data_IF_256575158576
#
_entry.id   IF_256575158576
#
_cell.length_a   1.000
_cell.length_b   1.000
_cell.length_c   1.000
_cell.angle_alpha   90.00
_cell.angle_beta   90.00
_cell.angle_gamma   90.00
#
_symmetry.space_group_name_H-M   'P 1'
#
loop_
_entity.id
_entity.type
_entity.pdbx_description
1 polymer ?
#
# COMPACT_ATOMS: atom_id res chain seq x y z
N UNK A 1 -19.14 14.41 18.63
CA UNK A 1 -17.31 14.26 18.45
C UNK A 1 -17.16 16.06 19.27
N UNK A 2 -16.26 16.21 20.31
CA UNK A 2 -16.20 17.91 20.63
C UNK A 2 -15.17 18.59 19.83
N UNK A 3 -15.43 19.65 19.48
CA UNK A 3 -14.44 20.71 18.31
C UNK A 3 -14.51 21.68 19.68
N UNK A 4 -13.13 22.08 19.86
CA UNK A 4 -12.92 22.99 20.85
C UNK A 4 -12.10 23.73 19.58
N UNK A 5 -12.30 25.15 19.63
CA UNK A 5 -11.78 25.76 18.82
C UNK A 5 -10.98 27.08 19.33
N UNK A 6 -10.04 27.95 19.33
CA UNK A 6 -9.49 28.95 19.33
C UNK A 6 -9.06 30.26 18.71
N UNK A 7 -8.31 30.94 19.06
CA UNK A 7 -7.81 32.63 18.35
C UNK A 7 -6.38 31.80 17.72
N UNK A 8 -6.26 32.67 16.25
CA UNK A 8 -5.38 31.58 15.25
C UNK A 8 -3.90 32.02 16.02
N UNK A 9 -3.56 33.13 16.80
CA UNK A 9 -2.51 33.10 17.38
C UNK A 9 -2.05 31.89 18.68
N UNK A 10 -3.17 31.36 19.12
CA UNK A 10 -3.21 30.62 20.05
C UNK A 10 -2.50 28.77 19.95
N UNK A 11 -1.17 28.62 20.79
CA UNK A 11 -0.80 27.45 20.82
C UNK A 11 -1.86 26.55 21.45
N UNK A 12 -2.35 25.83 20.57
CA UNK A 12 -2.91 24.34 20.99
C UNK A 12 -2.47 23.66 21.79
N UNK A 13 -1.61 23.25 22.27
CA UNK A 13 -1.07 22.45 23.67
C UNK A 13 -1.45 23.01 24.95
N UNK A 14 -1.62 24.32 25.37
CA UNK A 14 -1.87 25.28 26.12
C UNK A 14 -3.67 24.86 26.92
N UNK A 15 -4.00 24.58 25.75
CA UNK A 15 -5.44 24.23 25.66
C UNK A 15 -5.96 22.69 25.43
N UNK A 16 -4.84 21.58 24.86
CA UNK A 16 -5.32 20.30 24.86
C UNK A 16 -6.08 19.87 26.61
N UNK A 17 -5.01 20.49 27.73
CA UNK A 17 -5.50 20.08 28.85
C UNK A 17 -7.08 20.21 29.18
N UNK A 18 -7.50 21.39 28.57
CA UNK A 18 -9.31 22.12 28.95
C UNK A 18 -10.00 20.78 27.69
N UNK A 19 -9.56 20.62 26.38
CA UNK A 19 -9.99 19.71 26.02
C UNK A 19 -10.61 17.65 26.66
N UNK A 20 -9.34 17.83 27.03
CA UNK A 20 -9.09 16.10 27.70
C UNK A 20 -10.11 16.14 28.90
N UNK A 21 -10.67 17.64 29.64
CA UNK A 21 -11.00 17.02 30.77
C UNK A 21 -12.86 17.15 30.60
N UNK A 22 -13.39 17.47 29.01
CA UNK A 22 -14.47 17.37 28.79
C UNK A 22 -14.48 15.93 28.16
N UNK A 23 -13.80 15.92 27.23
CA UNK A 23 -13.53 14.53 26.58
C UNK A 23 -13.99 12.88 27.73
N UNK A 24 -13.10 13.24 29.01
CA UNK A 24 -13.17 11.96 29.98
C UNK A 24 -14.22 12.41 30.54
N UNK A 25 -15.14 13.46 30.50
CA UNK A 25 -16.39 13.83 31.61
C UNK A 25 -17.42 13.04 30.92
N UNK A 26 -17.62 12.89 29.74
CA UNK A 26 -18.63 12.43 28.46
C UNK A 26 -18.01 10.91 27.85
N UNK A 27 -18.46 10.10 28.25
CA UNK A 27 -18.15 8.76 27.84
C UNK A 27 -18.89 8.42 26.50
N UNK A 28 -20.21 9.22 26.18
CA UNK A 28 -20.58 9.10 24.80
C UNK A 28 -19.57 9.41 23.45
N UNK A 29 -18.85 10.54 23.85
CA UNK A 29 -17.52 11.05 22.77
C UNK A 29 -16.72 9.90 23.15
N UNK A 30 -16.51 9.93 21.69
CA UNK A 30 -15.28 9.12 21.02
C UNK A 30 -14.17 9.71 20.72
N UNK A 31 -14.07 10.51 20.16
CA UNK A 31 -13.73 11.20 18.93
C UNK A 31 -13.84 13.17 19.67
N UNK A 32 -12.37 14.18 19.20
CA UNK A 32 -12.17 14.83 19.64
C UNK A 32 -11.43 16.08 18.55
N UNK A 33 -11.48 17.46 18.58
CA UNK A 33 -10.31 17.74 17.76
C UNK A 33 -10.16 19.80 18.69
N UNK A 34 -8.98 19.86 18.40
CA UNK A 34 -8.95 21.32 18.63
C UNK A 34 -8.13 21.79 17.59
N UNK A 35 -8.44 23.35 17.47
CA UNK A 35 -8.41 23.97 16.06
C UNK A 35 -7.75 25.12 16.51
N UNK A 36 -6.74 26.07 15.91
CA UNK A 36 -6.58 27.76 15.73
C UNK A 36 -7.57 27.99 14.12
N UNK A 37 -7.79 27.58 13.69
CA UNK A 37 -8.14 27.91 12.24
C UNK A 37 -7.04 27.66 11.22
N UNK A 38 -5.61 27.85 11.50
CA UNK A 38 -4.65 27.02 10.72
C UNK A 38 -3.77 25.42 11.19
N UNK A 39 -4.26 25.07 12.12
CA UNK A 39 -3.96 24.01 12.72
C UNK A 39 -4.91 23.02 13.29
N UNK A 40 -5.06 21.65 13.06
CA UNK A 40 -6.56 21.08 13.14
C UNK A 40 -5.56 19.55 14.10
N UNK A 41 -5.94 19.09 15.33
CA UNK A 41 -5.72 18.13 15.70
C UNK A 41 -6.71 17.35 16.23
N UNK A 42 -6.69 16.15 15.60
CA UNK A 42 -7.86 15.24 16.18
C UNK A 42 -7.21 14.15 17.23
N UNK A 43 -7.96 14.04 18.05
CA UNK A 43 -7.67 12.80 19.44
C UNK A 43 -9.15 11.79 19.47
N UNK A 44 -8.52 10.85 20.11
CA UNK A 44 -9.02 9.25 20.60
C UNK A 44 -8.81 8.65 21.72
N UNK A 45 -9.28 7.66 22.01
CA UNK A 45 -8.97 6.80 23.32
C UNK A 45 -8.57 5.15 22.94
N UNK A 46 -7.62 5.47 21.99
CA UNK A 46 -7.11 4.29 21.92
C UNK A 46 -6.38 3.06 22.79
N UNK A 47 -5.73 4.22 24.24
CA UNK A 47 -4.99 3.73 25.06
C UNK A 47 -5.34 2.74 25.92
N UNK A 48 -6.14 4.49 26.49
CA UNK A 48 -7.60 3.53 27.49
C UNK A 48 -8.69 4.27 27.55
N UNK A 49 -10.20 3.16 27.44
CA UNK A 49 -11.20 3.98 27.15
C UNK A 49 -11.79 4.97 27.95
N UNK A 50 -12.53 6.13 27.50
CA UNK A 50 -13.17 7.02 28.04
C UNK A 50 -12.03 8.19 28.58
N UNK A 51 -10.64 7.78 27.98
CA UNK A 51 -9.34 8.93 28.44
C UNK A 51 -8.69 9.46 27.35
N UNK A 52 -8.94 10.67 26.59
CA UNK A 52 -8.48 11.18 25.49
C UNK A 52 -7.12 10.66 25.23
N UNK A 53 -6.38 10.44 24.20
CA UNK A 53 -4.70 10.34 24.37
C UNK A 53 -4.24 11.34 24.12
N UNK A 54 -3.06 11.67 24.26
CA UNK A 54 -1.97 12.38 25.27
C UNK A 54 -1.60 13.20 23.50
N UNK A 55 -1.02 12.12 22.79
CA UNK A 55 -0.89 12.89 21.36
C UNK A 55 -2.32 12.52 20.45
N UNK A 56 -2.08 13.45 19.17
CA UNK A 56 -3.03 13.46 18.02
C UNK A 56 -3.12 12.40 17.17
N UNK A 57 -4.20 11.68 16.31
CA UNK A 57 -3.94 10.50 15.93
C UNK A 57 -3.70 11.10 14.25
N UNK A 58 -4.26 12.34 14.41
CA UNK A 58 -4.04 12.92 12.58
C UNK A 58 -4.21 14.81 13.22
N UNK A 59 -2.98 15.02 12.56
CA UNK A 59 -2.64 16.67 12.76
C UNK A 59 -2.52 17.12 11.00
N UNK A 60 -3.35 18.04 10.96
CA UNK A 60 -3.15 19.31 9.67
C UNK A 60 -2.93 20.09 9.75
N UNK A 61 -1.67 20.58 9.22
CA UNK A 61 -1.77 22.12 8.72
C UNK A 61 -1.88 22.51 7.78
N UNK A 62 -2.40 24.01 7.94
CA UNK A 62 -3.12 24.25 6.26
C UNK A 62 -2.51 25.31 5.75
N UNK A 63 -1.21 25.50 6.20
CA UNK A 63 -0.01 26.41 6.06
C UNK A 63 0.82 25.30 4.59
N UNK A 64 0.69 23.67 5.64
CA UNK A 64 1.42 23.16 5.04
C UNK A 64 0.59 21.78 4.67
N UNK A 65 -0.42 21.81 3.77
CA UNK A 65 -1.53 20.84 3.68
C UNK A 65 -0.40 20.25 2.93
N UNK A 66 -0.37 18.53 3.06
CA UNK A 66 -0.42 17.41 2.42
C UNK A 66 -1.71 16.66 2.25
N UNK A 67 -1.95 16.66 0.47
CA UNK A 67 -3.32 16.61 0.21
C UNK A 67 -3.39 15.31 0.02
N UNK A 68 -2.84 14.18 0.58
CA UNK A 68 -2.79 12.72 0.97
C UNK A 68 -4.00 13.14 2.17
N UNK A 69 -3.61 13.73 3.34
CA UNK A 69 -4.86 14.22 4.21
C UNK A 69 -6.19 14.06 3.88
N UNK A 70 -6.42 15.40 2.57
CA UNK A 70 -7.91 15.91 2.07
C UNK A 70 -8.60 14.43 2.42
N UNK A 71 -8.33 12.80 2.52
CA UNK A 71 -9.05 11.81 1.68
C UNK A 71 -9.75 11.54 3.25
N UNK A 72 -8.71 11.82 4.31
CA UNK A 72 -9.30 10.98 5.90
C UNK A 72 -9.77 12.14 6.56
N UNK A 73 -9.41 13.90 6.00
CA UNK A 73 -10.02 15.05 6.80
C UNK A 73 -11.83 14.80 6.44
N UNK A 74 -11.67 14.20 4.61
CA UNK A 74 -13.16 14.65 4.73
C UNK A 74 -13.94 13.32 5.70
N UNK A 75 -13.71 12.52 6.01
CA UNK A 75 -14.72 11.51 6.81
C UNK A 75 -14.62 12.14 8.21
N UNK A 76 -14.53 13.72 8.55
CA UNK A 76 -14.85 14.09 9.86
C UNK A 76 -16.13 14.94 9.33
N UNK A 77 -16.37 15.29 8.22
CA UNK A 77 -17.43 15.94 7.37
C UNK A 77 -18.79 15.18 8.45
N UNK A 78 -19.93 16.44 8.19
CA UNK A 78 -21.37 16.16 9.00
C UNK A 78 -22.17 14.62 8.35
N UNK A 79 -21.67 14.63 7.41
CA UNK A 79 -22.41 13.55 6.19
C UNK A 79 -21.63 12.74 6.30
N UNK A 80 -20.29 12.48 6.54
CA UNK A 80 -19.74 11.17 6.33
C UNK A 80 -18.99 10.76 7.88
N UNK A 81 -19.16 11.31 8.87
CA UNK A 81 -18.89 11.39 10.74
C UNK A 81 -19.52 9.76 10.38
N UNK A 82 -18.90 8.78 10.99
CA UNK A 82 -18.51 8.00 11.27
C UNK A 82 -17.62 7.66 12.73
N UNK A 83 -18.41 7.77 14.13
CA UNK A 83 -17.31 7.28 15.10
C UNK A 83 -16.48 6.58 14.87
N UNK A 84 -16.66 5.37 14.93
CA UNK A 84 -16.32 3.53 14.77
C UNK A 84 -15.28 4.00 14.18
N UNK A 85 -15.68 3.91 12.80
CA UNK A 85 -14.64 3.76 11.62
C UNK A 85 -13.41 5.13 12.13
N UNK A 86 -13.79 6.32 12.46
CA UNK A 86 -12.69 7.12 12.71
C UNK A 86 -11.48 6.61 13.84
N UNK A 87 -12.39 5.73 14.70
CA UNK A 87 -11.56 5.02 15.77
C UNK A 87 -10.82 4.17 15.17
N UNK A 88 -11.01 3.76 14.07
CA UNK A 88 -9.98 2.22 13.31
C UNK A 88 -9.23 3.18 12.84
N UNK A 89 -9.69 4.08 12.20
CA UNK A 89 -8.55 5.10 11.57
C UNK A 89 -7.35 5.24 11.99
N UNK A 90 -8.00 5.93 13.51
CA UNK A 90 -6.89 6.29 14.21
C UNK A 90 -6.28 5.38 14.83
N UNK A 91 -6.02 3.70 15.00
CA UNK A 91 -5.40 2.60 15.62
C UNK A 91 -4.49 2.45 14.59
N UNK A 92 -5.14 2.58 12.85
CA UNK A 92 -4.12 2.10 12.20
C UNK A 92 -2.75 2.93 11.58
N UNK A 93 -3.41 4.40 12.14
CA UNK A 93 -2.38 5.25 11.86
C UNK A 93 -1.42 5.31 12.53
N UNK A 94 -1.47 5.18 13.69
CA UNK A 94 -1.43 5.03 15.19
C UNK A 94 0.07 4.24 15.00
N UNK A 95 -0.61 3.05 14.53
CA UNK A 95 0.17 1.59 14.05
C UNK A 95 1.06 1.57 13.17
N UNK A 96 0.76 2.00 12.04
CA UNK A 96 1.52 2.76 10.82
C UNK A 96 2.99 3.57 11.32
N UNK A 97 2.71 4.58 12.54
CA UNK A 97 3.59 5.66 12.46
C UNK A 97 4.40 4.60 12.91
N UNK A 98 4.06 4.23 14.35
CA UNK A 98 4.95 3.80 15.60
C UNK A 98 6.03 2.79 14.43
N UNK A 99 5.29 1.63 13.82
CA UNK A 99 6.18 0.85 13.21
C UNK A 99 6.91 1.51 12.08
N UNK A 100 6.78 2.53 11.25
CA UNK A 100 7.53 3.01 10.09
C UNK A 100 8.30 3.52 11.31
N UNK A 101 8.58 4.15 12.38
CA UNK A 101 9.27 4.86 13.16
C UNK A 101 10.37 3.67 13.87
N UNK A 102 9.82 2.27 14.31
CA UNK A 102 10.57 1.78 14.83
C UNK A 102 11.61 0.91 13.65
N UNK A 103 11.10 0.54 12.32
CA UNK A 103 11.47 0.17 11.14
C UNK A 103 12.84 1.15 10.66
N UNK A 104 12.50 2.51 10.56
CA UNK A 104 13.63 3.71 10.35
C UNK A 104 14.70 3.67 11.30
N UNK A 105 14.43 3.38 12.60
CA UNK A 105 15.33 3.24 13.79
C UNK A 105 15.89 2.11 13.39
N UNK A 106 15.48 1.15 12.89
CA UNK A 106 16.64 -0.66 12.84
C UNK A 106 17.32 0.14 11.21
N UNK A 107 16.65 0.48 10.65
CA UNK A 107 17.29 0.61 9.05
C UNK A 107 18.59 1.56 9.64
N UNK A 108 18.52 2.44 10.28
CA UNK A 108 19.71 3.49 10.39
C UNK A 108 20.32 2.97 11.67
N UNK A 109 20.21 2.26 12.35
CA UNK A 109 20.75 1.75 13.48
C UNK A 109 20.14 0.39 13.53
N UNK A 110 21.28 -0.97 13.31
CA UNK A 110 20.58 -1.90 13.50
C UNK A 110 20.82 -2.11 14.85
N UNK A 111 19.80 -2.76 15.37
CA UNK A 111 20.37 -3.15 16.98
C UNK A 111 20.42 -5.13 16.65
N UNK A 112 20.95 -5.60 18.19
CA UNK A 112 21.31 -6.90 17.88
C UNK A 112 20.27 -7.95 17.54
N UNK A 113 18.78 -7.38 17.70
CA UNK A 113 17.83 -8.62 17.37
C UNK A 113 17.23 -8.48 15.79
N UNK A 114 17.56 -7.12 15.25
CA UNK A 114 17.55 -7.19 14.03
C UNK A 114 19.15 -7.79 13.59
N UNK A 115 20.13 -7.75 13.72
CA UNK A 115 21.08 -7.96 13.13
C UNK A 115 20.93 -10.12 13.37
N UNK A 116 20.46 -10.55 14.33
CA UNK A 116 20.34 -11.44 15.07
C UNK A 116 19.77 -12.13 13.57
N UNK A 117 17.93 -11.62 13.04
CA UNK A 117 17.36 -11.72 12.23
C UNK A 117 17.88 -11.93 10.90
N UNK A 118 18.44 -10.71 10.40
CA UNK A 118 19.25 -10.69 9.16
C UNK A 118 20.11 -12.13 8.86
N UNK A 119 21.03 -12.20 10.18
CA UNK A 119 21.88 -13.14 10.15
C UNK A 119 21.32 -14.61 9.77
N UNK A 120 20.35 -15.09 10.66
CA UNK A 120 19.86 -16.05 10.53
C UNK A 120 19.26 -16.58 9.22
N UNK A 121 18.60 -15.26 8.54
CA UNK A 121 17.90 -15.75 7.53
C UNK A 121 18.82 -16.08 6.37
N UNK A 122 19.91 -15.05 6.36
CA UNK A 122 21.39 -15.13 5.44
C UNK A 122 21.95 -16.78 5.48
N UNK A 123 21.67 -17.38 6.05
CA UNK A 123 22.15 -18.90 5.88
C UNK A 123 23.63 -19.26 6.07
N UNK A 124 23.58 -18.34 7.12
CA UNK A 124 24.95 -18.15 8.21
C UNK A 124 25.05 -19.62 9.11
N UNK A 125 25.66 -20.43 8.89
CA UNK A 125 26.04 -21.53 9.95
C UNK A 125 27.04 -21.27 10.97
N UNK A 126 26.69 -20.43 11.93
CA UNK A 126 26.83 -20.19 12.82
C UNK A 126 26.29 -19.30 14.46
N UNK A 127 26.73 -19.90 15.52
CA UNK A 127 25.84 -19.40 16.10
C UNK A 127 25.48 -17.82 16.38
N UNK A 128 24.52 -17.31 16.65
CA UNK A 128 24.52 -15.96 17.10
C UNK A 128 24.64 -15.47 18.38
N UNK A 129 25.93 -15.59 18.77
CA UNK A 129 26.06 -15.19 20.07
C UNK A 129 26.46 -13.98 19.97
N UNK A 130 26.84 -12.90 21.65
CA UNK A 130 27.29 -11.36 21.71
C UNK A 130 28.33 -11.23 20.47
N UNK A 131 28.97 -12.03 20.85
CA UNK A 131 30.44 -11.38 20.10
C UNK A 131 30.47 -11.51 18.77
N UNK A 132 29.79 -12.60 18.17
CA UNK A 132 29.90 -12.60 16.63
C UNK A 132 28.57 -11.69 16.21
N UNK A 133 27.66 -11.02 16.44
CA UNK A 133 26.60 -10.14 16.92
C UNK A 133 27.25 -8.90 16.43
N UNK A 134 28.25 -8.20 18.11
CA UNK A 134 29.26 -7.70 17.60
C UNK A 134 29.73 -7.53 16.36
N UNK A 135 30.23 -8.43 16.33
CA UNK A 135 31.20 -8.53 14.75
C UNK A 135 30.42 -8.44 13.44
N UNK A 136 29.43 -8.70 13.64
CA UNK A 136 28.62 -8.66 11.97
C UNK A 136 27.90 -7.49 11.99
N UNK A 137 27.68 -6.97 13.07
CA UNK A 137 26.93 -5.55 12.93
C UNK A 137 26.90 -4.53 11.62
N UNK A 138 28.55 -4.66 11.65
CA UNK A 138 28.96 -3.42 10.64
C UNK A 138 28.42 -3.97 9.52
N UNK A 139 28.65 -5.36 9.24
CA UNK A 139 28.49 -5.99 7.51
C UNK A 139 27.01 -5.89 7.51
N UNK A 140 25.85 -5.94 8.39
CA UNK A 140 24.54 -5.77 8.28
C UNK A 140 24.17 -4.32 7.94
N UNK A 141 24.74 -3.50 8.48
CA UNK A 141 24.84 -1.99 8.58
C UNK A 141 24.81 -1.94 7.31
N UNK A 142 26.16 -2.14 6.67
CA UNK A 142 26.27 -1.94 5.11
C UNK A 142 25.40 -2.51 4.38
N UNK A 143 25.10 -3.76 4.36
CA UNK A 143 23.90 -4.23 3.66
C UNK A 143 23.06 -3.64 3.45
N UNK A 144 22.31 -2.99 4.76
CA UNK A 144 20.80 -2.34 4.88
C UNK A 144 21.07 -1.16 4.32
N UNK A 145 22.28 -0.27 4.38
CA UNK A 145 22.76 1.03 3.77
C UNK A 145 23.02 0.68 1.97
N UNK A 146 23.30 -0.42 1.78
CA UNK A 146 23.13 -0.64 0.09
C UNK A 146 22.13 -1.52 -0.31
N UNK A 147 20.95 -2.18 0.48
CA UNK A 147 19.73 -2.20 0.18
C UNK A 147 18.76 -0.92 0.07
N UNK A 148 18.58 0.06 0.50
CA UNK A 148 18.27 0.92 1.06
C UNK A 148 18.77 1.86 -0.53
N UNK A 149 20.04 1.94 -0.75
CA UNK A 149 20.53 2.75 -1.95
C UNK A 149 19.93 2.25 -3.20
N UNK A 150 19.97 0.88 -3.52
CA UNK A 150 19.53 -0.25 -4.42
C UNK A 150 17.85 -0.26 -4.58
N UNK A 151 17.25 0.09 -3.42
CA UNK A 151 15.75 0.37 -3.71
C UNK A 151 15.11 1.60 -4.37
N UNK A 152 15.91 2.77 -3.35
CA UNK A 152 16.07 4.38 -4.44
C UNK A 152 16.14 4.54 -5.98
N UNK A 153 17.79 3.97 -5.88
CA UNK A 153 17.70 4.04 -7.42
C UNK A 153 16.92 3.14 -8.51
N UNK A 154 16.09 2.13 -7.70
CA UNK A 154 15.57 1.32 -8.41
C UNK A 154 14.02 1.43 -8.73
N UNK A 155 13.66 2.60 -7.23
CA UNK A 155 12.30 3.21 -8.11
C UNK A 155 12.56 4.52 -8.29
N UNK A 156 14.05 5.10 -9.02
CA UNK A 156 13.84 6.32 -10.15
C UNK A 156 15.05 5.67 -11.38
N UNK A 157 14.94 4.23 -11.17
CA UNK A 157 15.46 4.09 -12.48
C UNK A 157 14.75 2.84 -13.17
N UNK A 158 12.94 3.17 -13.15
CA UNK A 158 12.67 2.15 -14.03
C UNK A 158 12.45 2.71 -15.43
N UNK A 159 13.59 2.61 -16.76
CA UNK A 159 14.56 1.71 -17.00
C UNK A 159 14.88 2.50 -18.32
N UNK A 160 15.94 2.46 -18.85
CA UNK A 160 16.63 1.09 -19.60
C UNK A 160 17.72 0.70 -19.46
N UNK A 161 18.00 -1.03 -19.38
CA UNK A 161 19.24 -1.86 -19.75
C UNK A 161 20.29 -1.28 -20.91
N UNK A 162 21.62 -1.97 -20.50
CA UNK A 162 22.72 -1.25 -19.82
C UNK A 162 23.71 -1.81 -20.81
N UNK A 163 24.72 -0.30 -20.44
CA UNK A 163 26.43 -0.67 -20.73
C UNK A 163 27.07 -0.25 -19.23
N UNK A 164 28.56 -0.90 -19.57
CA UNK A 164 29.29 -0.89 -18.78
C UNK A 164 30.48 0.53 -17.95
N UNK A 165 31.01 0.07 -16.73
CA UNK A 165 31.96 0.37 -16.52
C UNK A 165 32.30 2.12 -16.10
N UNK A 166 32.61 2.07 -14.45
CA UNK A 166 34.02 2.81 -14.18
C UNK A 166 33.72 3.85 -13.43
N UNK A 167 33.82 4.24 -12.20
CA UNK A 167 33.97 4.30 -10.76
C UNK A 167 34.06 6.21 -10.44
N UNK A 168 34.12 7.03 -9.59
CA UNK A 168 33.46 7.41 -8.92
C UNK A 168 33.55 8.93 -8.34
N UNK A 169 32.35 9.36 -8.45
CA UNK A 169 32.71 10.84 -6.99
C UNK A 169 31.26 10.62 -5.89
N UNK A 170 31.85 11.27 -4.97
CA UNK A 170 30.64 11.19 -3.79
C UNK A 170 29.76 12.51 -4.23
N UNK A 171 29.37 12.81 -2.52
CA UNK A 171 27.97 12.94 -2.61
C UNK A 171 26.63 14.32 -2.66
N UNK A 172 25.53 13.84 -2.91
CA UNK A 172 25.37 15.21 -2.70
C UNK A 172 23.16 15.15 -2.49
N UNK A 173 23.12 15.29 -1.32
CA UNK A 173 21.92 15.13 -0.40
C UNK A 173 20.90 16.19 -1.00
N UNK A 174 19.53 15.68 -1.49
CA UNK A 174 18.90 16.57 -1.19
C UNK A 174 17.38 15.58 -1.15
N UNK A 175 17.15 15.65 0.07
CA UNK A 175 15.43 14.67 0.37
C UNK A 175 14.44 15.25 -0.99
N UNK A 176 13.80 14.64 -1.18
CA UNK A 176 12.83 14.24 -2.29
C UNK A 176 11.21 14.04 -1.69
N UNK A 177 10.59 14.96 -1.58
CA UNK A 177 8.86 14.42 -1.25
C UNK A 177 8.53 12.87 -2.45
N UNK A 178 8.04 12.08 -1.77
CA UNK A 178 7.47 11.34 -2.81
C UNK A 178 5.85 11.46 -2.39
N UNK A 179 5.20 11.72 -3.72
CA UNK A 179 3.94 12.00 -3.87
C UNK A 179 3.39 10.64 -3.26
N UNK A 180 2.34 10.36 -2.58
CA UNK A 180 1.85 8.91 -2.15
C UNK A 180 0.34 8.66 -3.31
N UNK A 181 1.58 7.66 -4.21
CA UNK A 181 0.17 7.24 -5.84
C UNK A 181 -0.39 5.66 -5.29
N UNK A 182 -0.51 5.54 -3.96
CA UNK A 182 -0.67 4.34 -3.34
C UNK A 182 -2.04 4.25 -2.84
N UNK A 183 -2.97 5.38 -2.76
CA UNK A 183 -4.30 5.75 -1.87
C UNK A 183 -4.85 4.63 -2.52
N UNK A 184 -6.12 3.70 -1.96
CA UNK A 184 -7.03 2.65 -2.43
C UNK A 184 -8.02 3.98 -2.82
N UNK A 185 -8.85 3.30 -4.26
CA UNK A 185 -9.84 4.21 -4.60
C UNK A 185 -11.24 3.63 -4.36
N UNK A 186 -12.17 4.30 -3.54
CA UNK A 186 -13.28 3.92 -3.25
C UNK A 186 -14.35 4.01 -4.00
N UNK A 187 -15.26 2.90 -4.65
CA UNK A 187 -16.34 3.70 -5.85
C UNK A 187 -17.22 4.11 -5.60
N UNK A 188 -17.39 5.48 -5.81
CA UNK A 188 -18.59 6.51 -5.82
C UNK A 188 -20.51 6.09 -5.43
N UNK A 189 -20.56 4.70 -6.37
CA UNK A 189 -21.63 4.31 -6.67
C UNK A 189 -21.93 3.02 -5.61
N UNK A 190 -20.80 2.52 -5.18
CA UNK A 190 -20.55 1.42 -4.20
C UNK A 190 -19.56 1.36 -3.18
N UNK A 191 -19.61 1.63 -1.83
CA UNK A 191 -18.67 2.17 -1.03
C UNK A 191 -18.08 0.48 -0.83
N UNK A 192 -18.75 -0.71 -1.02
CA UNK A 192 -17.75 -1.91 -0.83
C UNK A 192 -17.28 -2.58 -1.61
N UNK A 193 -17.19 -1.63 -3.12
CA UNK A 193 -15.90 -1.62 -3.71
C UNK A 193 -15.07 -0.81 -3.84
N UNK A 194 -13.63 -1.79 -3.03
CA UNK A 194 -12.10 -0.38 -2.30
C UNK A 194 -11.47 -0.98 -3.52
N UNK A 195 -10.75 -0.05 -4.79
CA UNK A 195 -9.81 -0.97 -5.60
C UNK A 195 -8.67 -0.22 -4.79
N UNK A 196 -7.99 -1.31 -4.20
CA UNK A 196 -6.78 -1.59 -3.82
C UNK A 196 -5.18 -1.16 -4.71
N UNK A 197 -4.37 -0.58 -3.84
CA UNK A 197 -3.14 -0.23 -4.71
C UNK A 197 -2.57 -1.48 -5.70
N UNK A 198 -2.99 -2.63 -4.95
CA UNK A 198 -2.69 -3.65 -5.24
C UNK A 198 -3.40 -4.42 -6.71
N UNK A 199 -4.39 -3.57 -7.05
CA UNK A 199 -5.33 -3.89 -8.61
C UNK A 199 -5.15 -2.61 -9.65
N UNK A 200 -4.91 -1.35 -8.86
CA UNK A 200 -4.26 -0.63 -9.88
C UNK A 200 -3.10 -0.69 -10.27
N UNK A 201 -2.01 -1.67 -9.61
CA UNK A 201 -0.72 -2.03 -10.38
C UNK A 201 -0.44 -3.24 -11.00
N UNK A 202 -1.86 -3.97 -10.83
CA UNK A 202 -2.39 -5.23 -12.03
C UNK A 202 -2.35 -4.83 -12.92
N UNK A 203 -3.76 -3.27 -13.21
CA UNK A 203 -3.93 -3.26 -14.30
C UNK A 203 -2.90 -2.33 -15.25
N UNK A 204 -1.91 -1.67 -14.21
CA UNK A 204 -0.89 -0.98 -15.03
C UNK A 204 0.20 -2.09 -15.55
N UNK A 205 0.16 -2.79 -14.98
CA UNK A 205 0.77 -4.22 -15.50
C UNK A 205 0.30 -4.68 -16.18
N UNK A 206 -0.71 -5.00 -16.83
CA UNK A 206 -1.29 -5.28 -17.87
C UNK A 206 -1.58 -4.26 -19.45
N UNK A 207 -1.66 -3.50 -18.69
CA UNK A 207 -1.52 -2.12 -19.46
C UNK A 207 0.26 -1.67 -20.09
N UNK A 208 1.10 -2.15 -19.70
CA UNK A 208 2.37 -2.23 -19.76
C UNK A 208 3.07 -3.76 -20.87
N UNK A 209 2.30 -4.52 -20.31
CA UNK A 209 2.38 -5.89 -21.43
C UNK A 209 1.65 -5.70 -22.52
N UNK A 210 0.65 -5.20 -22.78
CA UNK A 210 -0.52 -4.81 -23.99
C UNK A 210 0.12 -3.66 -25.21
N UNK A 211 0.58 -2.81 -24.55
CA UNK A 211 0.83 -1.66 -24.98
C UNK A 211 0.03 -0.53 -25.02
N UNK A 212 0.63 0.81 -24.77
CA UNK A 212 -0.67 1.94 -25.04
C UNK A 212 -1.79 2.12 -25.81
N UNK A 213 -1.83 1.01 -26.83
CA UNK A 213 -2.96 0.53 -27.99
C UNK A 213 -3.44 0.23 -27.30
N UNK A 214 -3.80 -1.04 -26.28
CA UNK A 214 -4.93 -1.62 -25.88
C UNK A 214 -6.37 -0.93 -25.45
N UNK A 215 -7.32 -1.18 -25.75
CA UNK A 215 -8.36 -0.41 -25.71
C UNK A 215 -8.39 -1.28 -24.59
N UNK A 216 -8.32 -1.85 -22.97
CA UNK A 216 -8.31 -2.01 -21.95
C UNK A 216 -9.13 -1.29 -20.87
N UNK A 217 -9.95 -1.51 -19.84
CA UNK A 217 -10.54 -0.86 -18.73
C UNK A 217 -10.55 -1.29 -17.35
N UNK A 218 -10.36 -0.91 -16.01
CA UNK A 218 -10.78 -1.54 -15.52
C UNK A 218 -12.27 -2.02 -14.71
N UNK A 219 -12.33 -2.88 -13.98
CA UNK A 219 -14.31 -2.93 -13.70
C UNK A 219 -13.77 -3.77 -12.12
N UNK A 220 -14.07 -2.98 -11.05
CA UNK A 220 -13.99 -3.44 -9.91
C UNK A 220 -15.15 -4.03 -9.42
N UNK A 221 -15.32 -5.32 -8.44
CA UNK A 221 -16.26 -5.85 -8.18
C UNK A 221 -16.42 -6.18 -6.61
N UNK A 222 -17.53 -6.47 -5.86
CA UNK A 222 -17.35 -6.79 -3.97
C UNK A 222 -17.02 -8.09 -4.23
N UNK A 223 -16.10 -8.58 -5.17
CA UNK A 223 -15.72 -10.26 -4.98
C UNK A 223 -14.35 -10.26 -6.14
N UNK A 224 -14.39 -9.55 -6.97
CA UNK A 224 -12.90 -9.59 -7.83
C UNK A 224 -12.73 -8.36 -8.43
N UNK A 225 -11.47 -8.21 -8.89
CA UNK A 225 -11.04 -6.74 -9.85
C UNK A 225 -10.85 -7.61 -11.25
N UNK A 226 -11.48 -6.89 -12.53
CA UNK A 226 -11.61 -7.22 -13.83
C UNK A 226 -11.13 -6.49 -14.80
N UNK A 227 -10.03 -6.80 -15.22
CA UNK A 227 -9.68 -6.39 -16.58
C UNK A 227 -10.58 -6.52 -17.83
N UNK A 228 -11.27 -5.88 -18.55
CA UNK A 228 -12.39 -5.70 -19.65
C UNK A 228 -11.31 -5.23 -20.98
N UNK A 229 -11.97 -5.69 -21.95
CA UNK A 229 -11.39 -5.63 -23.54
C UNK A 229 -12.92 -4.26 -24.26
N UNK A 230 -12.73 -2.78 -23.97
CA UNK A 230 -13.75 -2.23 -24.96
C UNK A 230 -14.76 -2.14 -23.66
N UNK A 231 -14.27 -2.10 -22.45
CA UNK A 231 -15.42 -1.87 -21.56
C UNK A 231 -16.89 -2.74 -21.31
N UNK A 232 -16.48 -3.78 -21.95
CA UNK A 232 -17.30 -4.79 -22.33
C UNK A 232 -17.14 -5.95 -21.07
N UNK A 233 -18.44 -6.26 -20.51
CA UNK A 233 -18.38 -7.14 -19.04
C UNK A 233 -18.57 -8.69 -19.58
N UNK A 234 -18.74 -9.08 -20.97
CA UNK A 234 -18.63 -10.27 -21.12
C UNK A 234 -17.78 -10.37 -22.11
N UNK A 235 -16.40 -9.16 -22.02
CA UNK A 235 -15.26 -9.21 -22.67
C UNK A 235 -13.91 -9.03 -22.01
N UNK A 236 -13.80 -9.95 -20.68
CA UNK A 236 -12.94 -10.06 -19.78
C UNK A 236 -11.51 -10.51 -20.27
N UNK A 237 -10.58 -9.98 -19.85
CA UNK A 237 -9.51 -10.57 -20.11
C UNK A 237 -8.56 -11.39 -18.79
N UNK A 238 -8.68 -10.65 -17.51
CA UNK A 238 -8.50 -11.37 -16.37
C UNK A 238 -9.27 -11.19 -14.98
N UNK A 239 -9.40 -11.74 -14.07
CA UNK A 239 -10.22 -11.51 -13.50
C UNK A 239 -9.46 -11.93 -11.86
N UNK A 240 -8.60 -10.73 -10.93
CA UNK A 240 -7.75 -10.79 -9.55
C UNK A 240 -8.47 -10.83 -8.59
N UNK A 241 -8.51 -11.84 -7.90
CA UNK A 241 -8.89 -12.07 -6.59
C UNK A 241 -8.24 -11.67 -5.44
N UNK A 242 -7.92 -10.62 -4.83
CA UNK A 242 -7.33 -9.95 -3.46
C UNK A 242 -7.66 -10.48 -2.24
N UNK A 243 -8.91 -11.12 -1.95
CA UNK A 243 -9.57 -11.14 -0.65
C UNK A 243 -9.10 -12.54 -0.22
N UNK A 244 -8.33 -13.45 -0.94
CA UNK A 244 -8.00 -14.77 -0.74
C UNK A 244 -6.75 -14.79 0.20
N UNK A 245 -6.57 -16.20 0.62
CA UNK A 245 -5.33 -15.89 1.45
C UNK A 245 -4.00 -16.67 0.96
N UNK A 246 -4.29 -16.82 -0.50
CA UNK A 246 -3.73 -16.82 -1.40
C UNK A 246 -4.08 -15.67 -2.80
N UNK A 247 -3.66 -14.40 -3.23
CA UNK A 247 -4.47 -13.78 -4.39
C UNK A 247 -3.99 -14.86 -5.78
N UNK A 248 -5.14 -14.56 -6.52
CA UNK A 248 -5.27 -15.91 -7.39
C UNK A 248 -6.03 -14.88 -9.04
N UNK A 249 -5.07 -15.25 -9.61
CA UNK A 249 -5.33 -14.21 -11.39
C UNK A 249 -6.42 -15.70 -11.73
N UNK A 250 -7.56 -15.29 -12.52
CA UNK A 250 -8.07 -16.02 -13.68
C UNK A 250 -8.38 -15.86 -14.70
N UNK A 251 -8.20 -16.34 -16.37
CA UNK A 251 -8.38 -16.13 -17.48
C UNK A 251 -9.32 -16.51 -18.08
N UNK A 252 -9.99 -15.66 -19.10
CA UNK A 252 -10.95 -15.66 -19.84
C UNK A 252 -11.17 -17.16 -20.52
N UNK A 253 -10.01 -17.16 -20.75
CA UNK A 253 -9.79 -18.86 -21.48
C UNK A 253 -9.40 -19.78 -20.96
N UNK A 254 -9.49 -21.56 -21.71
CA UNK A 254 -8.92 -22.48 -20.46
C UNK A 254 -7.72 -22.47 -20.65
N UNK A 255 -6.95 -22.94 -19.58
CA UNK A 255 -5.49 -23.53 -19.54
C UNK A 255 -5.08 -24.03 -20.75
N UNK A 256 -4.27 -24.36 -21.36
CA UNK A 256 -3.82 -25.07 -22.32
C UNK A 256 -2.36 -26.05 -21.56
N UNK A 257 -2.49 -26.70 -21.79
CA UNK A 257 -1.20 -27.60 -21.18
C UNK A 257 0.02 -27.40 -21.29
N UNK A 258 0.47 -26.53 -22.61
CA UNK A 258 1.77 -25.22 -22.77
C UNK A 258 1.62 -24.49 -21.82
N UNK A 259 0.69 -23.39 -22.09
CA UNK A 259 0.88 -22.54 -20.88
C UNK A 259 0.71 -22.98 -19.67
N UNK A 260 0.63 -23.76 -18.97
CA UNK A 260 0.44 -24.82 -17.74
C UNK A 260 1.73 -25.20 -17.58
N UNK A 261 2.53 -25.67 -18.80
CA UNK A 261 3.79 -25.52 -18.22
C UNK A 261 4.94 -24.44 -18.09
N UNK A 262 4.66 -23.39 -19.01
CA UNK A 262 4.95 -21.83 -18.81
C UNK A 262 4.74 -21.43 -17.66
N UNK A 263 3.85 -21.31 -16.92
CA UNK A 263 3.70 -20.83 -15.14
C UNK A 263 4.60 -21.55 -14.50
N UNK A 264 4.74 -22.93 -14.78
CA UNK A 264 5.53 -23.99 -13.68
C UNK A 264 7.07 -23.12 -13.83
N UNK A 265 7.22 -23.26 -14.94
CA UNK A 265 8.54 -22.33 -15.66
C UNK A 265 8.97 -21.44 -15.10
N UNK A 266 7.90 -20.17 -15.47
CA UNK A 266 7.81 -18.95 -14.52
C UNK A 266 7.84 -18.82 -13.20
N UNK A 267 7.86 -20.10 -12.19
CA UNK A 267 7.86 -20.18 -10.87
C UNK A 267 6.63 -19.77 -10.05
N UNK A 268 5.52 -20.06 -10.92
CA UNK A 268 4.20 -19.37 -10.51
C UNK A 268 3.39 -21.07 -10.59
N UNK A 269 2.49 -20.89 -8.86
CA UNK A 269 1.66 -21.88 -8.88
C UNK A 269 0.53 -21.90 -9.76
N UNK A 270 -0.29 -23.32 -9.87
CA UNK A 270 -1.68 -23.06 -10.09
C UNK A 270 -2.72 -23.16 -9.11
N UNK A 271 -3.38 -22.64 -8.87
CA UNK A 271 -4.52 -22.79 -7.45
C UNK A 271 -5.26 -23.92 -8.51
N UNK A 272 -6.84 -23.96 -7.11
CA UNK A 272 -8.21 -24.89 -7.54
C UNK A 272 -8.52 -23.83 -8.85
N UNK A 273 -8.72 -25.14 -9.85
CA UNK A 273 -9.30 -24.81 -10.93
C UNK A 273 -8.43 -24.47 -12.00
N UNK A 274 -8.70 -23.29 -13.11
CA UNK A 274 -7.71 -22.10 -13.61
C UNK A 274 -6.99 -20.80 -13.23
N UNK A 275 -6.75 -21.41 -11.98
CA UNK A 275 -6.55 -20.47 -11.36
C UNK A 275 -5.45 -19.99 -10.96
N UNK A 276 -4.70 -19.29 -11.34
CA UNK A 276 -2.80 -18.85 -10.96
C UNK A 276 -2.57 -18.17 -10.15
N UNK A 277 -1.98 -18.64 -8.74
CA UNK A 277 -1.68 -18.17 -7.51
C UNK A 277 -0.69 -16.69 -7.76
N UNK A 278 -0.94 -15.63 -7.63
CA UNK A 278 0.01 -14.48 -7.74
C UNK A 278 -0.01 -13.86 -6.26
N UNK A 279 1.12 -14.05 -5.77
CA UNK A 279 1.55 -12.86 -4.80
C UNK A 279 1.58 -11.70 -4.48
N UNK A 280 2.36 -10.82 -5.81
CA UNK A 280 2.55 -9.96 -5.84
C UNK A 280 2.01 -9.56 -7.62
N UNK A 281 1.14 -8.46 -7.99
CA UNK A 281 0.97 -8.36 -9.15
C UNK A 281 2.08 -7.85 -10.19
N UNK A 282 2.70 -8.02 -10.16
CA UNK A 282 4.08 -7.62 -10.86
C UNK A 282 4.29 -9.23 -11.49
N UNK A 283 3.99 -9.83 -10.68
CA UNK A 283 4.33 -11.79 -10.85
C UNK A 283 3.84 -11.85 -12.64
N UNK A 284 2.56 -11.56 -12.81
CA UNK A 284 1.83 -11.42 -13.81
C UNK A 284 2.83 -10.97 -15.21
N UNK A 285 3.59 -10.33 -15.31
CA UNK A 285 4.81 -10.13 -15.47
C UNK A 285 5.71 -11.06 -16.75
N UNK A 286 5.47 -12.04 -15.98
CA UNK A 286 6.30 -12.90 -15.87
C UNK A 286 5.63 -14.39 -17.02
N UNK A 287 4.47 -13.74 -17.52
CA UNK A 287 3.59 -15.27 -17.79
C UNK A 287 2.86 -14.28 -18.91
N UNK A 288 3.40 -13.09 -19.77
CA UNK A 288 2.82 -12.40 -20.73
C UNK A 288 2.17 -12.99 -21.68
N UNK A 289 2.81 -14.15 -22.25
CA UNK A 289 1.76 -14.61 -23.49
C UNK A 289 0.18 -15.18 -23.27
N UNK A 290 0.16 -15.23 -21.89
CA UNK A 290 -1.45 -15.55 -21.06
C UNK A 290 -2.33 -14.16 -21.49
N UNK A 291 -1.62 -13.05 -20.97
CA UNK A 291 -2.33 -12.04 -21.46
C UNK A 291 -2.77 -11.25 -23.17
N UNK A 292 -2.19 -11.70 -23.80
CA UNK A 292 -1.83 -11.58 -25.14
C UNK A 292 -2.96 -12.21 -25.90
N UNK A 293 -2.66 -13.76 -24.95
CA UNK A 293 -3.53 -14.95 -25.56
C UNK A 293 -5.38 -14.46 -25.11
N UNK A 294 -5.62 -13.98 -24.31
CA UNK A 294 -6.31 -13.42 -23.60
C UNK A 294 -7.22 -11.93 -23.92
N UNK A 295 -6.05 -10.89 -24.50
CA UNK A 295 -7.27 -10.09 -25.45
C UNK A 295 -7.28 -10.45 -26.99
N UNK A 296 -6.40 -11.80 -27.59
CA UNK A 296 -6.57 -11.85 -28.98
C UNK A 296 -7.98 -12.71 -29.07
N UNK A 297 -8.13 -13.59 -27.72
CA UNK A 297 -9.75 -14.36 -27.59
C UNK A 297 -11.01 -13.40 -27.27
N UNK A 298 -10.42 -12.19 -26.61
CA UNK A 298 -11.56 -11.25 -26.35
C UNK A 298 -11.55 -10.54 -28.25
N UNK A 299 -10.93 -10.16 -28.86
CA UNK A 299 -11.09 -9.62 -30.11
C UNK A 299 -11.67 -10.16 -31.14
N UNK A 300 -11.67 -11.63 -30.72
CA UNK A 300 -12.69 -12.48 -31.78
C UNK A 300 -14.31 -12.75 -31.32
N UNK A 301 -15.13 -11.85 -32.23
CA UNK A 301 -16.37 -11.91 -32.15
C UNK A 301 -17.35 -13.39 -31.99
N UNK A 302 -16.42 -14.42 -32.69
CA UNK A 302 -17.03 -15.65 -32.88
C UNK A 302 -17.20 -16.05 -31.46
N UNK A 303 -15.62 -16.12 -30.49
CA UNK A 303 -16.27 -16.59 -29.29
C UNK A 303 -17.30 -16.02 -27.95
N UNK A 304 -18.07 -14.58 -28.75
CA UNK A 304 -18.80 -14.11 -27.83
C UNK A 304 -20.54 -13.72 -28.40
N UNK A 305 -20.54 -14.75 -30.30
CA UNK A 305 -21.43 -15.18 -30.76
C UNK A 305 -23.02 -16.05 -30.29
N UNK A 306 -23.53 -15.76 -29.62
CA UNK A 306 -24.36 -16.74 -28.69
C UNK A 306 -24.99 -17.87 -30.07
N UNK A 307 -23.96 -19.52 -29.79
CA UNK A 307 -24.82 -20.28 -30.78
C UNK A 307 -26.61 -20.38 -30.49
N UNK A 308 -27.15 -19.74 -31.85
CA UNK A 308 -28.39 -19.87 -31.97
C UNK A 308 -29.21 -21.37 -31.75
#
# INVERSE_FOLDING_TARGET
MFIEAKAQIEKLDNHCPQLSRYFNATPEVTIAAITNGREWRFFTDLVNRNIMDADPFLTVDFDALDESLISRLRRFRHDEFQPEALRILAEETVYLNSFTSVISAALRNPDADFVRYVGSKSGIQRQFNARFIESITPIVKQAVQRSVSDMVVSGLSAQPLPEQASQPTEPVVAATVISDEAADIIDPENPRIVTTYAERRLFEVVQDILGENAEISPKDTESYYSVLYQGKTNRWLLRYLSEKKQPAVTFCMPLTDERKREITRAGLELGAGNSILISQPEHLARIPGLVFDALEHCRDDKNFSRKG
#
